data_IF_036383078247
#
_entry.id   IF_036383078247
#
_cell.length_a   1.000
_cell.length_b   1.000
_cell.length_c   1.000
_cell.angle_alpha   90.00
_cell.angle_beta   90.00
_cell.angle_gamma   90.00
#
_symmetry.space_group_name_H-M   'P 1'
#
loop_
_entity.id
_entity.type
_entity.pdbx_description
1 polymer ?
#
# COMPACT_ATOMS: atom_id res chain seq x y z
N UNK A 1 16.95 -18.20 0.53
CA UNK A 1 17.71 -18.59 -0.98
C UNK A 1 16.46 -17.53 -2.05
N UNK A 2 16.06 -16.87 -1.33
CA UNK A 2 15.32 -15.66 -2.15
C UNK A 2 15.63 -14.30 -2.19
N UNK A 3 16.73 -14.55 -0.83
CA UNK A 3 17.42 -13.30 -0.39
C UNK A 3 18.23 -12.55 -1.43
N UNK A 4 18.88 -13.63 -2.17
CA UNK A 4 19.63 -12.86 -3.29
C UNK A 4 18.68 -12.52 -4.17
N UNK A 5 17.65 -12.64 -4.78
CA UNK A 5 16.92 -12.13 -5.83
C UNK A 5 16.11 -10.73 -5.52
N UNK A 6 16.15 -10.28 -3.91
CA UNK A 6 15.68 -9.02 -3.35
C UNK A 6 17.07 -8.63 -3.04
N UNK A 7 17.99 -8.99 -3.18
CA UNK A 7 19.12 -7.69 -2.43
C UNK A 7 19.29 -6.44 -3.09
N UNK A 8 19.28 -6.48 -4.07
CA UNK A 8 19.32 -5.15 -5.17
C UNK A 8 18.51 -4.35 -5.26
N UNK A 9 17.04 -4.85 -4.98
CA UNK A 9 15.64 -4.45 -4.73
C UNK A 9 15.49 -3.11 -3.47
N UNK A 10 14.92 -2.41 -3.80
CA UNK A 10 14.56 -1.14 -2.71
C UNK A 10 12.87 -1.75 -2.67
N UNK A 11 12.31 -1.37 -1.18
CA UNK A 11 10.64 -1.47 -1.27
C UNK A 11 10.80 -0.55 -1.61
N UNK A 12 9.42 -0.12 -2.37
CA UNK A 12 8.80 0.86 -3.02
C UNK A 12 7.59 0.98 -2.48
N UNK A 13 6.76 -0.06 -1.38
CA UNK A 13 5.27 0.50 -0.98
C UNK A 13 4.24 -1.16 -1.20
N UNK A 14 3.40 -1.06 -1.19
CA UNK A 14 2.70 -2.20 -2.17
C UNK A 14 0.93 -1.93 -2.75
N UNK A 15 0.58 -2.78 -3.15
CA UNK A 15 -0.36 -2.58 -4.28
C UNK A 15 -1.78 -3.44 -3.21
N UNK A 16 -2.91 -2.81 -3.48
CA UNK A 16 -4.08 -3.49 -3.45
C UNK A 16 -5.08 -3.24 -4.38
N UNK A 17 -5.99 -4.22 -4.06
CA UNK A 17 -7.59 -4.07 -4.82
C UNK A 17 -8.19 -2.93 -4.05
N UNK A 18 -9.10 -2.34 -4.37
CA UNK A 18 -10.22 -1.70 -3.88
C UNK A 18 -11.52 -1.66 -4.79
N UNK A 19 -12.78 -1.70 -4.16
CA UNK A 19 -13.84 -1.68 -4.58
C UNK A 19 -14.65 -0.44 -4.75
N UNK A 20 -14.41 0.70 -4.00
CA UNK A 20 -15.00 1.94 -3.57
C UNK A 20 -13.80 3.07 -4.51
N UNK A 21 -14.39 4.02 -4.91
CA UNK A 21 -13.71 5.23 -5.10
C UNK A 21 -13.31 6.01 -3.68
N UNK A 22 -11.83 6.40 -3.50
CA UNK A 22 -11.94 6.68 -2.65
C UNK A 22 -10.57 8.19 -2.90
N UNK A 23 -10.62 9.38 -2.68
CA UNK A 23 -9.57 10.08 -3.53
C UNK A 23 -8.47 10.24 -2.28
N UNK A 24 -8.42 9.54 -1.05
CA UNK A 24 -7.29 9.75 -0.45
C UNK A 24 -7.03 8.37 0.29
N UNK A 25 -6.21 7.99 0.96
CA UNK A 25 -6.06 6.45 1.49
C UNK A 25 -7.12 6.27 2.63
N UNK A 26 -7.59 4.91 2.55
CA UNK A 26 -8.34 4.80 3.69
C UNK A 26 -8.05 5.12 5.58
N UNK A 27 -8.39 5.00 6.26
CA UNK A 27 -7.58 5.13 7.38
C UNK A 27 -6.91 3.72 7.98
N UNK A 28 -7.45 3.00 7.61
CA UNK A 28 -7.03 1.20 7.60
C UNK A 28 -5.40 1.69 6.65
N UNK A 29 -5.58 1.90 5.68
CA UNK A 29 -4.44 1.85 4.74
C UNK A 29 -3.35 3.00 4.98
N UNK A 30 -3.55 4.09 5.59
CA UNK A 30 -2.95 5.14 6.72
C UNK A 30 -2.19 4.05 8.04
N UNK A 31 -3.23 4.02 8.25
CA UNK A 31 -2.64 2.88 10.05
C UNK A 31 -1.86 1.58 9.30
N UNK A 32 -1.97 0.80 8.56
CA UNK A 32 -0.91 -0.41 8.04
C UNK A 32 0.28 0.49 7.19
N UNK A 33 0.32 1.05 6.56
CA UNK A 33 1.46 1.59 5.97
C UNK A 33 2.27 2.48 6.99
N UNK A 34 2.04 3.27 7.60
CA UNK A 34 2.75 4.06 8.58
C UNK A 34 3.25 3.01 9.89
N UNK A 35 2.30 1.61 10.32
CA UNK A 35 3.31 0.44 10.68
C UNK A 35 4.21 -0.32 10.50
N UNK A 36 4.40 -0.45 8.95
CA UNK A 36 5.13 -1.02 8.27
C UNK A 36 6.30 -0.18 7.69
N UNK A 37 6.34 0.98 8.17
CA UNK A 37 7.45 2.20 7.97
C UNK A 37 8.05 2.13 9.25
N UNK A 38 7.22 2.10 10.05
CA UNK A 38 8.11 2.23 11.87
C UNK A 38 8.66 0.43 12.29
N UNK A 39 7.78 -0.19 11.50
CA UNK A 39 8.72 -1.31 12.42
C UNK A 39 10.14 -2.05 11.15
N UNK A 40 10.09 -1.13 9.55
CA UNK A 40 11.05 -1.50 8.43
C UNK A 40 11.36 -0.17 8.09
N UNK A 41 12.82 0.06 8.77
CA UNK A 41 13.62 1.19 8.34
C UNK A 41 14.21 1.53 7.01
N UNK A 42 14.10 0.36 5.97
CA UNK A 42 14.30 0.45 4.61
C UNK A 42 12.47 1.00 3.91
N UNK A 43 11.83 1.19 4.61
CA UNK A 43 10.91 1.24 4.49
C UNK A 43 10.67 3.55 4.41
N UNK A 44 11.08 4.02 3.46
CA UNK A 44 10.99 5.53 3.65
C UNK A 44 10.23 6.57 2.58
N UNK A 45 9.73 7.92 2.95
CA UNK A 45 9.15 8.87 2.46
C UNK A 45 8.68 8.59 0.76
N UNK A 46 9.89 7.39 0.47
CA UNK A 46 9.43 7.10 -1.28
C UNK A 46 8.66 5.82 -1.08
N UNK A 47 8.16 5.42 -0.21
CA UNK A 47 7.34 4.43 -0.10
C UNK A 47 5.85 4.56 -0.15
N UNK A 48 4.84 4.33 -1.35
CA UNK A 48 3.91 4.59 -1.60
C UNK A 48 2.83 3.50 -1.86
N UNK A 49 1.66 3.65 -1.38
CA UNK A 49 0.10 2.49 -1.33
C UNK A 49 -0.66 2.81 -3.09
N UNK A 50 -0.01 2.20 -3.86
CA UNK A 50 -1.13 1.80 -4.56
C UNK A 50 -2.01 1.34 -4.58
N UNK A 51 -3.19 1.86 -5.08
CA UNK A 51 -4.99 1.29 -5.39
C UNK A 51 -5.16 0.79 -6.70
N UNK A 52 -5.38 -0.53 -7.25
CA UNK A 52 -6.53 -0.32 -8.11
C UNK A 52 -7.73 -0.66 -7.88
N UNK A 53 -8.75 0.29 -8.44
CA UNK A 53 -10.19 0.24 -8.51
C UNK A 53 -10.52 -0.21 -9.48
N UNK A 54 -11.64 -1.02 -8.93
CA UNK A 54 -12.40 -2.07 -10.56
C UNK A 54 -13.77 -0.97 -10.62
N UNK A 55 -13.75 -0.53 -11.72
CA UNK A 55 -14.93 0.05 -12.22
C UNK A 55 -16.09 -0.54 -13.15
N UNK A 56 -16.90 -0.55 -13.42
CA UNK A 56 -17.51 -1.54 -14.75
C UNK A 56 -16.87 -1.66 -15.69
N UNK A 57 -15.99 -2.66 -16.37
CA UNK A 57 -15.44 -2.89 -17.51
C UNK A 57 -14.03 -2.12 -17.83
N UNK A 58 -13.84 -1.70 -16.48
CA UNK A 58 -12.48 -0.76 -16.58
C UNK A 58 -11.86 -1.01 -15.25
N UNK A 59 -10.33 -0.39 -14.76
CA UNK A 59 -9.29 -0.47 -13.90
C UNK A 59 -8.64 0.92 -13.95
N UNK A 60 -8.87 1.59 -12.50
CA UNK A 60 -8.59 2.79 -12.32
C UNK A 60 -6.99 2.54 -11.20
N UNK A 61 -6.36 3.17 -11.53
CA UNK A 61 -4.99 3.12 -10.97
C UNK A 61 -4.99 4.41 -9.98
N UNK A 62 -4.59 4.80 -8.78
CA UNK A 62 -3.80 5.64 -7.89
C UNK A 62 -3.42 5.33 -7.07
N UNK A 63 -1.80 6.32 -6.97
CA UNK A 63 -1.17 6.17 -5.72
C UNK A 63 -0.88 6.88 -5.13
N UNK A 64 -0.47 6.87 -3.97
CA UNK A 64 -0.50 7.75 -3.10
C UNK A 64 0.54 7.56 -2.04
N UNK A 65 1.23 8.81 -1.19
CA UNK A 65 2.13 8.93 -0.66
C UNK A 65 1.88 8.89 0.84
N UNK A 66 2.43 8.70 2.18
CA UNK A 66 2.00 8.71 3.84
C UNK A 66 2.67 10.15 3.47
N UNK A 67 2.35 11.36 4.25
CA UNK A 67 2.19 12.58 5.21
C UNK A 67 2.75 12.46 6.17
N UNK A 68 3.91 13.19 6.71
CA UNK A 68 4.48 13.17 8.35
C UNK A 68 3.47 12.55 9.05
N UNK A 69 2.22 14.01 8.89
CA UNK A 69 0.90 13.99 9.70
C UNK A 69 0.22 12.65 10.13
N UNK A 70 0.17 12.08 8.75
CA UNK A 70 -0.22 10.40 9.11
C UNK A 70 0.48 9.50 9.35
N UNK A 71 1.87 9.71 9.16
CA UNK A 71 3.07 8.49 9.87
C UNK A 71 2.40 8.94 11.17
N UNK A 72 2.80 9.89 11.74
CA UNK A 72 2.62 10.08 13.37
C UNK A 72 1.18 10.02 13.59
N UNK A 73 0.33 10.22 13.02
CA UNK A 73 -1.28 9.02 13.50
C UNK A 73 -1.31 7.56 13.64
N UNK A 74 -0.82 7.28 12.51
CA UNK A 74 -1.17 5.58 11.70
C UNK A 74 -0.47 4.72 13.17
N UNK A 75 0.87 5.45 12.96
CA UNK A 75 1.04 4.99 13.98
C UNK A 75 1.20 4.42 15.02
N UNK A 76 0.32 5.36 15.88
CA UNK A 76 -0.49 5.19 17.35
C UNK A 76 -1.75 4.40 16.94
N UNK A 77 -2.13 4.70 15.87
CA UNK A 77 -4.09 4.58 15.88
C UNK A 77 -3.95 3.18 16.21
N UNK A 78 -5.02 2.45 17.45
CA UNK A 78 -5.32 1.14 17.43
C UNK A 78 -6.56 0.70 16.89
N UNK A 79 -7.60 1.72 16.30
CA UNK A 79 -8.79 1.37 15.85
C UNK A 79 -8.63 1.08 14.50
N UNK A 80 -9.22 0.06 14.09
CA UNK A 80 -9.54 -0.63 12.43
C UNK A 80 -10.98 0.04 11.91
N UNK A 81 -11.54 0.79 12.70
CA UNK A 81 -12.90 1.10 11.92
C UNK A 81 -12.63 2.28 11.04
N UNK A 82 -13.79 2.20 9.95
CA UNK A 82 -13.58 2.96 8.86
C UNK A 82 -13.80 4.40 9.44
N UNK A 83 -14.12 5.04 10.53
CA UNK A 83 -14.17 6.12 11.22
C UNK A 83 -13.43 6.72 12.23
N UNK A 84 -12.11 6.41 12.31
CA UNK A 84 -10.97 6.19 13.69
C UNK A 84 -10.92 7.90 13.98
N UNK A 85 -10.95 8.16 14.93
CA UNK A 85 -10.80 9.70 15.75
C UNK A 85 -9.18 10.23 15.18
N UNK A 86 -9.47 11.30 14.83
CA UNK A 86 -8.47 12.01 14.75
C UNK A 86 -7.94 11.92 13.36
N UNK A 87 -8.76 10.88 12.38
CA UNK A 87 -8.45 11.03 11.01
C UNK A 87 -9.01 12.10 9.81
N UNK A 88 -7.45 12.30 9.20
CA UNK A 88 -8.10 13.54 7.94
C UNK A 88 -7.31 12.90 6.52
N UNK A 89 -8.66 13.18 5.54
CA UNK A 89 -7.97 13.40 4.47
C UNK A 89 -7.08 13.35 4.01
N UNK A 90 -6.06 14.91 4.59
CA UNK A 90 -4.92 15.32 4.29
C UNK A 90 -3.78 14.72 5.08
N UNK A 91 -3.92 13.49 6.14
CA UNK A 91 -3.09 12.56 6.00
C UNK A 91 -1.86 11.86 4.82
N UNK A 92 -2.31 11.67 3.68
CA UNK A 92 -2.01 10.92 2.28
C UNK A 92 -1.73 12.29 1.22
N UNK A 93 -1.00 11.95 0.46
CA UNK A 93 -0.80 12.63 -0.62
C UNK A 93 -0.70 11.75 -2.22
N UNK A 94 -1.49 11.87 -3.18
CA UNK A 94 -1.49 11.49 -4.45
C UNK A 94 0.01 12.17 -5.35
N UNK A 95 0.66 10.86 -5.56
CA UNK A 95 2.08 10.85 -6.32
C UNK A 95 1.41 10.37 -7.51
N UNK A 96 2.54 10.75 -8.56
CA UNK A 96 2.36 10.81 -10.21
C UNK A 96 2.94 8.96 -10.26
N UNK A 97 1.89 8.41 -11.48
CA UNK A 97 1.99 7.24 -11.96
C UNK A 97 2.10 7.44 -13.32
N UNK A 98 3.50 6.20 -13.42
CA UNK A 98 3.35 5.80 -15.02
C UNK A 98 3.12 4.21 -15.52
N UNK A 99 2.43 4.33 -16.63
CA UNK A 99 2.15 2.97 -17.08
C UNK A 99 3.60 3.06 -17.91
N UNK A 100 4.32 1.59 -18.33
CA UNK A 100 4.97 1.72 -19.11
C UNK A 100 5.02 0.01 -19.76
N UNK A 101 4.98 0.05 -20.76
CA UNK A 101 5.76 -1.35 -21.53
C UNK A 101 6.67 -1.50 -22.04
N UNK A 102 7.64 -0.58 -21.78
CA UNK A 102 9.61 -1.18 -22.17
C UNK A 102 9.95 -2.52 -21.00
N UNK A 103 9.42 -1.98 -20.16
CA UNK A 103 10.27 -3.13 -18.76
C UNK A 103 8.98 -3.89 -18.34
N UNK A 104 9.70 -5.26 -18.31
CA UNK A 104 8.64 -6.22 -17.54
C UNK A 104 9.40 -6.35 -16.36
N UNK A 105 8.11 -6.30 -15.77
CA UNK A 105 8.01 -6.54 -13.89
C UNK A 105 7.97 -8.56 -13.96
N UNK A 106 8.07 -8.59 -12.73
CA UNK A 106 8.46 -10.45 -12.16
C UNK A 106 7.45 -10.50 -10.76
N UNK A 107 6.75 -11.62 -10.41
CA UNK A 107 6.57 -11.70 -9.36
C UNK A 107 6.78 -12.69 -8.51
N UNK A 108 6.86 -12.90 -7.43
CA UNK A 108 7.45 -13.50 -6.50
C UNK A 108 6.38 -14.01 -5.69
N UNK A 109 5.96 -15.54 -5.55
CA UNK A 109 4.73 -16.03 -4.68
C UNK A 109 5.75 -16.75 -3.25
N UNK A 110 4.81 -17.45 -2.34
CA UNK A 110 4.91 -18.22 -0.92
C UNK A 110 5.62 -19.94 -1.71
N UNK A 111 6.81 -19.94 -1.38
CA UNK A 111 7.13 -21.62 -1.57
C UNK A 111 6.31 -22.40 -1.81
N UNK A 112 4.99 -22.54 -0.62
CA UNK A 112 3.90 -23.07 -0.57
C UNK A 112 2.43 -22.74 -1.67
N UNK A 113 3.27 -21.95 -2.63
CA UNK A 113 2.35 -21.47 -3.85
C UNK A 113 0.81 -21.14 -3.56
N UNK A 114 0.79 -20.97 -2.13
CA UNK A 114 -1.07 -20.29 -1.73
C UNK A 114 -0.35 -18.99 -1.22
N UNK A 115 -1.04 -17.69 -1.55
CA UNK A 115 -0.90 -16.48 -1.02
C UNK A 115 -2.29 -16.02 -0.85
N UNK A 116 -3.69 -16.60 -1.36
CA UNK A 116 -4.82 -16.24 -1.13
C UNK A 116 -5.02 -17.48 0.12
N UNK A 117 -5.33 -16.76 1.59
CA UNK A 117 -5.76 -17.39 2.38
C UNK A 117 -7.47 -16.90 3.19
N UNK A 118 -8.27 -16.37 2.17
CA UNK A 118 -9.64 -15.88 2.20
C UNK A 118 -10.48 -17.12 2.40
N UNK A 119 -10.41 -18.24 1.63
CA UNK A 119 -11.25 -19.43 1.71
C UNK A 119 -10.81 -21.08 1.84
N UNK A 120 -9.41 -20.59 2.67
CA UNK A 120 -9.17 -21.70 3.87
C UNK A 120 -9.94 -21.73 4.94
N UNK A 121 -11.16 -22.62 5.09
CA UNK A 121 -11.66 -22.74 5.86
C UNK A 121 -10.73 -23.58 7.09
#
# INVERSE_FOLDING_TARGET
KIDFLLKDLKPLGWIKTQALEINHLSPTDVTTQAKLMADHPEWGSSSICLTALFTPGSVSLSAHSLMVAGFKWGRKNPDNSQNPPGFNSNMSKRVQLLLSDRILGMTLVPEGRVWNYRRRA
#
